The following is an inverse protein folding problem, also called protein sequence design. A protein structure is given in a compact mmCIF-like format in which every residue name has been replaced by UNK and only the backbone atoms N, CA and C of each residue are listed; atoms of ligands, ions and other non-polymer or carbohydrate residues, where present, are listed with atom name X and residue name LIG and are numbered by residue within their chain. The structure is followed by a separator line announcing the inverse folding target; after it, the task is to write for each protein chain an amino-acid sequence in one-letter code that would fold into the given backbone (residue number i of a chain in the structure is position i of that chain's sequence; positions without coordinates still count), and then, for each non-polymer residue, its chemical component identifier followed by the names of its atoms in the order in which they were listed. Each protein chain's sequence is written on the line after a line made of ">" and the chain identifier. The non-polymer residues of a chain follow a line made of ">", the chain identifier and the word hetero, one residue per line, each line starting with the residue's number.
data_IF_861784868777
#
_entry.id   IF_861784868777
#
_cell.length_a   1.000
_cell.length_b   1.000
_cell.length_c   1.000
_cell.angle_alpha   90.00
_cell.angle_beta   90.00
_cell.angle_gamma   90.00
#
_symmetry.space_group_name_H-M   'P 1'
#
loop_
_entity.id
_entity.type
_entity.pdbx_description
1 polymer ?
#
# COMPACT_ATOMS: atom_id res chain seq x y z
N UNK A 1 -63.60 -4.21 -29.28
CA UNK A 1 -63.61 -4.80 -28.35
C UNK A 1 -63.06 -5.91 -27.50
N UNK A 2 -63.50 -4.71 -26.42
CA UNK A 2 -64.22 -5.40 -24.87
C UNK A 2 -63.53 -6.27 -24.37
N UNK A 3 -63.67 -5.41 -22.54
CA UNK A 3 -63.72 -5.71 -21.07
C UNK A 3 -63.25 -7.25 -20.91
N UNK A 4 -62.82 -7.28 -19.73
CA UNK A 4 -63.24 -7.06 -18.70
C UNK A 4 -61.94 -7.84 -17.76
N UNK A 5 -61.40 -7.11 -17.14
CA UNK A 5 -61.61 -7.32 -15.23
C UNK A 5 -61.97 -8.74 -14.56
N UNK A 6 -61.43 -9.38 -14.11
CA UNK A 6 -61.76 -10.12 -12.54
C UNK A 6 -60.95 -10.77 -12.05
N UNK A 7 -60.18 -10.48 -10.37
CA UNK A 7 -60.60 -10.30 -9.09
C UNK A 7 -60.53 -11.91 -8.43
N UNK A 8 -60.46 -11.99 -7.47
CA UNK A 8 -60.81 -12.75 -6.16
C UNK A 8 -59.46 -13.84 -5.53
N UNK A 9 -58.74 -13.57 -4.69
CA UNK A 9 -59.32 -13.72 -2.81
C UNK A 9 -59.45 -15.04 -2.72
N UNK A 10 -58.20 -14.81 -1.29
CA UNK A 10 -58.94 -15.99 -0.10
C UNK A 10 -59.44 -17.13 0.20
N UNK A 11 -58.32 -17.93 0.85
CA UNK A 11 -58.96 -18.79 1.81
C UNK A 11 -57.89 -19.27 2.80
N UNK A 12 -57.99 -19.16 4.36
CA UNK A 12 -57.39 -19.33 5.73
C UNK A 12 -57.93 -20.90 5.99
N UNK A 13 -57.05 -21.33 7.03
CA UNK A 13 -57.14 -22.14 7.91
C UNK A 13 -56.17 -23.38 7.67
N UNK A 14 -55.65 -24.59 9.18
CA UNK A 14 -56.04 -24.10 10.48
C UNK A 14 -54.91 -24.98 11.54
N UNK A 15 -54.68 -25.21 12.30
CA UNK A 15 -53.59 -25.74 12.78
C UNK A 15 -53.74 -27.23 13.62
N UNK A 16 -53.06 -28.16 14.49
CA UNK A 16 -53.34 -28.44 15.96
C UNK A 16 -51.88 -28.97 16.55
N UNK A 17 -51.78 -28.57 17.51
CA UNK A 17 -50.50 -29.35 18.69
C UNK A 17 -51.05 -30.98 19.05
N UNK A 18 -50.29 -32.23 18.99
CA UNK A 18 -49.94 -32.94 20.28
C UNK A 18 -49.27 -32.84 21.21
N UNK A 19 -49.57 -32.74 22.46
CA UNK A 19 -47.77 -33.15 23.98
C UNK A 19 -47.51 -34.71 23.83
N UNK A 20 -46.83 -34.81 24.71
CA UNK A 20 -46.22 -35.90 25.10
C UNK A 20 -45.11 -36.32 25.95
N UNK A 21 -45.00 -36.62 27.93
CA UNK A 21 -44.49 -36.40 28.43
C UNK A 21 -44.10 -37.52 29.08
N UNK A 22 -43.13 -38.29 29.34
CA UNK A 22 -42.82 -39.54 30.57
C UNK A 22 -40.87 -39.52 30.42
N UNK A 23 -41.41 -39.92 31.82
CA UNK A 23 -39.61 -39.44 32.27
C UNK A 23 -38.82 -41.14 32.88
N UNK A 24 -36.95 -41.18 32.96
CA UNK A 24 -36.68 -41.98 33.89
C UNK A 24 -36.05 -43.10 34.37
N UNK A 25 -35.48 -43.46 33.55
CA UNK A 25 -34.22 -44.56 34.09
C UNK A 25 -32.70 -44.73 33.57
N UNK A 26 -32.08 -44.94 35.04
CA UNK A 26 -30.63 -44.48 34.89
C UNK A 26 -29.41 -45.44 34.50
N UNK A 27 -28.54 -45.34 33.88
CA UNK A 27 -27.21 -46.25 33.19
C UNK A 27 -26.02 -45.49 34.38
N UNK A 28 -25.16 -46.64 35.06
CA UNK A 28 -24.08 -46.12 35.85
C UNK A 28 -23.02 -46.31 35.25
N UNK A 29 -22.31 -45.40 35.86
CA UNK A 29 -21.00 -45.12 34.53
C UNK A 29 -19.66 -45.95 34.66
N UNK A 30 -19.50 -46.30 33.24
CA UNK A 30 -18.33 -46.93 33.00
C UNK A 30 -17.22 -45.86 32.90
N UNK A 31 -15.79 -46.02 33.67
CA UNK A 31 -14.92 -45.55 34.15
C UNK A 31 -14.50 -45.48 33.09
N UNK A 32 -13.80 -44.57 31.79
CA UNK A 32 -13.26 -44.67 31.25
C UNK A 32 -11.75 -43.59 31.49
N UNK A 33 -10.77 -44.48 32.32
CA UNK A 33 -9.67 -43.65 32.32
C UNK A 33 -8.80 -43.81 31.09
N UNK A 34 -9.00 -42.97 30.42
CA UNK A 34 -7.67 -42.25 28.93
C UNK A 34 -7.32 -41.28 29.78
N UNK A 35 -6.29 -40.58 29.63
CA UNK A 35 -5.62 -39.22 29.98
C UNK A 35 -6.19 -37.76 29.65
N UNK A 36 -6.22 -37.23 30.62
CA UNK A 36 -6.18 -35.61 30.32
C UNK A 36 -5.33 -35.42 30.31
N UNK A 37 -5.12 -34.87 28.12
CA UNK A 37 -4.29 -34.16 28.14
C UNK A 37 -4.30 -32.67 28.48
N UNK A 38 -3.71 -32.03 29.73
CA UNK A 38 -4.04 -31.22 30.20
C UNK A 38 -3.48 -30.33 29.33
N UNK A 39 -3.79 -29.78 28.27
CA UNK A 39 -3.71 -28.29 27.65
C UNK A 39 -3.51 -27.35 28.63
N UNK A 40 -2.13 -27.14 29.49
CA UNK A 40 -1.48 -25.96 30.18
C UNK A 40 -1.76 -24.81 28.64
N UNK A 41 -2.61 -24.10 29.56
CA UNK A 41 -2.27 -22.89 27.80
C UNK A 41 -1.07 -22.57 27.84
N UNK A 42 -0.51 -22.71 27.14
CA UNK A 42 0.92 -21.77 26.39
C UNK A 42 0.52 -20.74 26.86
N UNK A 43 0.55 -19.97 28.14
CA UNK A 43 0.47 -18.38 27.84
C UNK A 43 1.51 -17.62 27.00
N UNK A 44 1.02 -17.49 26.21
CA UNK A 44 2.24 -16.61 24.87
C UNK A 44 0.94 -15.50 24.58
N UNK A 45 0.87 -14.70 26.20
CA UNK A 45 0.50 -13.64 25.90
C UNK A 45 1.95 -12.65 24.97
N UNK A 46 1.78 -12.73 23.59
CA UNK A 46 2.41 -11.39 22.80
C UNK A 46 1.26 -11.29 21.50
N UNK A 47 0.81 -10.23 21.33
CA UNK A 47 0.27 -9.93 20.31
C UNK A 47 1.54 -8.85 19.19
N UNK A 48 2.11 -9.25 18.32
CA UNK A 48 3.19 -8.49 18.01
C UNK A 48 3.13 -7.92 17.30
N UNK A 49 1.76 -7.96 16.70
CA UNK A 49 1.62 -6.56 15.97
C UNK A 49 -0.19 -6.92 15.98
N UNK A 50 -0.46 -5.42 15.31
CA UNK A 50 -2.09 -5.73 15.33
C UNK A 50 -2.88 -5.26 13.88
N UNK A 51 -3.36 -5.28 12.78
CA UNK A 51 -3.72 -5.34 11.58
C UNK A 51 -4.93 -4.54 11.85
N UNK A 52 -5.06 -3.05 10.92
CA UNK A 52 -6.59 -2.31 11.42
C UNK A 52 -6.36 -1.45 9.67
N UNK A 53 -8.10 -2.10 9.42
CA UNK A 53 -8.12 -1.68 7.76
C UNK A 53 -8.62 -0.35 7.47
N UNK A 54 -8.16 0.94 7.11
CA UNK A 54 -8.85 1.92 6.82
C UNK A 54 -9.86 2.13 5.43
N UNK A 55 -10.52 2.24 5.28
CA UNK A 55 -11.12 3.04 4.00
C UNK A 55 -10.81 4.44 3.79
N UNK A 56 -10.10 4.88 2.88
CA UNK A 56 -9.78 6.54 3.22
C UNK A 56 -10.60 6.76 1.96
N UNK A 57 -11.31 6.59 1.31
CA UNK A 57 -12.39 7.23 0.41
C UNK A 57 -13.94 6.51 1.38
N UNK A 58 -14.40 7.04 2.33
CA UNK A 58 -15.57 6.45 3.28
C UNK A 58 -17.03 7.00 1.94
N UNK A 59 -16.98 7.60 0.97
CA UNK A 59 -17.86 8.25 0.28
C UNK A 59 -17.48 7.31 -0.85
N UNK A 60 -18.22 6.41 -1.46
CA UNK A 60 -18.75 6.46 -2.42
C UNK A 60 -19.61 7.21 -2.65
N UNK A 61 -18.86 8.39 -3.99
CA UNK A 61 -19.32 8.72 -4.92
C UNK A 61 -20.62 8.17 -5.62
N UNK A 62 -21.99 8.14 -5.10
CA UNK A 62 -22.90 7.24 -5.56
C UNK A 62 -22.76 6.52 -6.98
N UNK A 63 -22.02 5.72 -7.22
CA UNK A 63 -21.63 5.34 -8.23
C UNK A 63 -20.27 4.72 -8.43
N UNK A 64 -19.63 4.75 -7.87
CA UNK A 64 -17.99 4.07 -7.59
C UNK A 64 -18.14 2.78 -8.10
N UNK A 65 -18.05 1.60 -9.03
CA UNK A 65 -17.90 0.71 -9.31
C UNK A 65 -16.95 -0.34 -9.00
N UNK A 66 -16.34 0.22 -8.06
CA UNK A 66 -15.02 -0.26 -7.30
C UNK A 66 -14.33 0.07 -5.72
N UNK A 67 -15.70 0.02 -4.62
CA UNK A 67 -15.50 0.44 -3.46
C UNK A 67 -14.07 -0.27 -2.79
N UNK A 68 -14.04 -1.89 -3.23
CA UNK A 68 -13.24 -2.50 -2.50
C UNK A 68 -11.48 -2.07 -2.55
N UNK A 69 -10.99 -1.49 -3.40
CA UNK A 69 -9.75 -0.78 -3.90
C UNK A 69 -8.83 0.36 -3.14
N UNK A 70 -10.21 1.29 -1.96
CA UNK A 70 -9.71 2.15 -1.48
C UNK A 70 -9.53 2.18 -0.24
N UNK A 71 -8.48 1.30 0.40
CA UNK A 71 -8.39 0.85 1.75
C UNK A 71 -6.72 0.84 1.44
N UNK A 72 -6.56 0.69 3.16
CA UNK A 72 -4.79 0.79 3.77
C UNK A 72 -4.51 -0.02 5.09
N UNK A 73 -4.06 -1.22 4.96
CA UNK A 73 -3.95 -1.97 6.58
C UNK A 73 -2.56 -1.30 7.44
N UNK A 74 -2.88 -0.52 8.02
CA UNK A 74 -2.29 -0.12 9.50
C UNK A 74 -1.87 -1.81 9.67
N UNK A 75 -0.70 -2.01 9.94
CA UNK A 75 0.46 -2.74 10.72
C UNK A 75 0.95 -2.22 12.32
N UNK A 76 0.45 -2.22 13.22
CA UNK A 76 1.01 -1.47 14.42
C UNK A 76 1.68 -2.22 15.37
N UNK A 77 2.99 -2.36 15.81
CA UNK A 77 4.07 -3.21 16.57
C UNK A 77 3.09 -3.11 18.00
N UNK A 78 2.82 -4.10 18.66
CA UNK A 78 2.21 -4.05 19.66
C UNK A 78 2.81 -3.85 20.87
N UNK A 79 2.39 -3.81 22.04
CA UNK A 79 2.64 -3.28 23.42
C UNK A 79 2.15 -1.64 23.55
N UNK A 80 2.61 -0.60 24.41
CA UNK A 80 2.49 0.41 24.95
C UNK A 80 3.69 1.22 24.53
N UNK A 81 3.16 2.15 23.60
CA UNK A 81 3.75 3.27 23.12
C UNK A 81 3.81 5.03 23.55
N UNK A 82 5.01 5.25 23.45
CA UNK A 82 5.22 6.38 23.42
C UNK A 82 3.95 7.64 22.41
N UNK A 83 3.83 8.80 22.85
CA UNK A 83 3.39 9.79 21.95
C UNK A 83 4.37 10.02 20.39
N UNK A 84 4.42 9.99 19.69
CA UNK A 84 5.41 9.81 18.13
C UNK A 84 6.91 9.53 18.60
N UNK A 85 6.32 7.98 18.83
CA UNK A 85 7.91 7.18 19.29
C UNK A 85 7.94 6.18 18.28
N UNK A 86 6.60 5.53 17.14
CA UNK A 86 6.85 4.72 16.10
C UNK A 86 7.41 5.74 15.07
N UNK A 87 8.24 5.38 14.45
CA UNK A 87 8.71 5.32 12.66
C UNK A 87 7.13 4.76 11.77
N UNK A 88 6.82 5.34 11.27
CA UNK A 88 6.07 5.74 10.19
C UNK A 88 6.43 4.68 8.93
N UNK A 89 6.14 3.90 8.24
CA UNK A 89 6.50 3.28 6.55
C UNK A 89 5.47 3.11 5.93
N UNK A 90 5.22 4.40 4.73
CA UNK A 90 4.30 3.67 3.89
C UNK A 90 4.48 3.03 2.80
N UNK A 91 3.85 1.60 2.06
CA UNK A 91 3.97 1.27 1.16
C UNK A 91 3.08 1.20 -0.28
N UNK A 92 3.59 1.49 -0.95
CA UNK A 92 3.00 1.20 -2.15
C UNK A 92 3.71 0.36 -2.89
N UNK A 93 2.34 -1.03 -3.24
CA UNK A 93 3.15 -1.79 -4.03
C UNK A 93 3.01 -1.55 -5.48
N UNK A 94 4.30 -2.86 -6.42
CA UNK A 94 3.93 -2.80 -7.74
C UNK A 94 3.29 -2.90 -8.48
N UNK A 95 3.47 -3.22 -9.67
CA UNK A 95 2.44 -4.49 -10.74
C UNK A 95 1.84 -3.25 -12.06
N UNK A 96 3.11 -2.52 -12.65
CA UNK A 96 2.21 -1.90 -13.54
C UNK A 96 1.61 -1.38 -13.77
N UNK A 97 0.61 -0.71 -12.65
CA UNK A 97 -0.63 -0.27 -12.87
C UNK A 97 -1.69 -0.63 -13.16
N UNK A 98 -1.49 -2.23 -13.29
CA UNK A 98 -2.35 -3.09 -13.78
C UNK A 98 -3.35 -4.05 -12.47
N UNK A 99 -4.20 -4.37 -12.59
CA UNK A 99 -5.27 -5.06 -11.60
C UNK A 99 -4.97 -6.64 -11.41
N UNK A 100 -3.47 -6.82 -11.63
CA UNK A 100 -3.29 -8.19 -11.30
C UNK A 100 -2.52 -8.63 -10.35
N UNK A 101 -2.41 -7.52 -9.93
CA UNK A 101 -1.67 -7.62 -8.43
C UNK A 101 -2.21 -6.43 -7.33
N UNK A 102 -2.40 -6.67 -6.02
CA UNK A 102 -2.70 -5.64 -5.31
C UNK A 102 -1.51 -5.40 -4.04
N UNK A 103 -2.14 -4.81 -3.39
CA UNK A 103 -1.47 -4.24 -1.49
C UNK A 103 -0.32 -5.49 -1.02
N UNK A 104 -1.90 -6.61 -1.11
CA UNK A 104 -1.18 -7.84 -0.71
C UNK A 104 0.50 -8.54 -0.89
N UNK A 105 0.79 -8.10 -1.79
CA UNK A 105 1.91 -8.68 -2.25
C UNK A 105 3.09 -8.15 -1.38
N UNK A 106 2.78 -7.29 -0.26
CA UNK A 106 3.63 -6.64 0.27
C UNK A 106 3.43 -7.14 2.24
N UNK A 107 2.20 -7.49 2.13
CA UNK A 107 2.01 -8.56 3.24
C UNK A 107 3.19 -8.71 4.32
N UNK A 108 3.89 -10.00 3.86
CA UNK A 108 4.98 -10.31 3.97
C UNK A 108 6.23 -8.97 4.48
N UNK A 109 6.32 -7.91 3.67
CA UNK A 109 7.28 -6.93 3.84
C UNK A 109 7.01 -6.32 4.91
N UNK A 110 5.64 -5.65 5.34
CA UNK A 110 4.71 -5.33 6.28
C UNK A 110 5.31 -5.82 7.57
N UNK A 111 4.79 -7.05 7.53
CA UNK A 111 4.97 -8.06 8.98
C UNK A 111 6.30 -7.94 9.49
N UNK A 112 7.26 -8.04 7.90
CA UNK A 112 8.78 -7.88 8.48
C UNK A 112 9.33 -6.53 8.94
N UNK A 113 8.80 -5.27 8.78
CA UNK A 113 8.83 -4.08 9.12
C UNK A 113 8.50 -3.76 10.31
N UNK A 114 7.26 -4.46 10.68
CA UNK A 114 6.58 -3.97 11.61
C UNK A 114 7.28 -5.18 12.96
N UNK A 115 7.70 -6.32 12.77
CA UNK A 115 8.25 -6.78 13.52
C UNK A 115 9.72 -6.13 14.33
N UNK A 116 10.50 -5.18 13.64
CA UNK A 116 11.70 -4.25 13.77
C UNK A 116 10.66 -2.82 14.30
N UNK A 117 9.77 -2.88 14.65
CA UNK A 117 9.21 -1.72 15.39
C UNK A 117 9.28 -0.60 15.11
N UNK A 118 8.49 -0.82 13.31
CA UNK A 118 8.15 0.19 12.75
C UNK A 118 6.41 0.31 12.30
N UNK A 119 5.53 1.29 12.53
CA UNK A 119 4.18 1.15 11.93
C UNK A 119 4.41 1.11 10.51
N UNK A 120 3.37 0.22 10.16
CA UNK A 120 2.88 -0.01 8.33
C UNK A 120 2.12 0.64 7.40
N UNK A 121 2.14 1.47 7.12
CA UNK A 121 0.55 1.56 6.27
C UNK A 121 0.75 1.11 5.18
N UNK A 122 0.50 0.25 4.42
CA UNK A 122 -0.11 -0.61 3.31
C UNK A 122 -1.36 -0.65 2.57
N UNK A 123 -0.74 0.69 1.33
CA UNK A 123 -2.03 1.17 0.86
C UNK A 123 -2.60 0.62 -0.15
N UNK A 124 -3.88 -0.05 -0.62
CA UNK A 124 -4.24 -0.72 -1.56
C UNK A 124 -4.76 0.82 -2.98
N UNK A 125 -4.73 0.90 -3.99
CA UNK A 125 -5.19 1.65 -4.93
C UNK A 125 -6.47 1.39 -6.22
N UNK A 126 -7.07 2.17 -6.87
CA UNK A 126 -7.74 1.65 -8.20
C UNK A 126 -6.51 1.93 -9.10
N UNK A 127 -6.38 0.46 -9.87
CA UNK A 127 -5.65 0.33 -11.18
C UNK A 127 -6.46 0.05 -12.62
N UNK A 128 -5.34 0.40 -13.44
CA UNK A 128 -5.73 0.16 -15.17
C UNK A 128 -6.67 -1.52 -14.80
N UNK A 129 -7.69 -1.72 -15.38
CA UNK A 129 -8.24 -3.21 -15.49
C UNK A 129 -9.72 -2.98 -14.63
N UNK A 130 -9.41 -1.75 -13.41
CA UNK A 130 -10.32 -2.06 -12.21
C UNK A 130 -10.85 -0.71 -11.89
N UNK A 131 -11.21 0.05 -12.50
CA UNK A 131 -11.29 1.57 -12.64
C UNK A 131 -10.42 2.97 -12.25
N UNK A 132 -8.95 2.24 -12.04
CA UNK A 132 -7.92 3.32 -12.21
C UNK A 132 -7.53 3.70 -13.48
N UNK A 133 -6.36 4.26 -13.68
CA UNK A 133 -5.58 4.49 -15.10
C UNK A 133 -5.35 6.40 -14.06
N UNK A 134 -5.54 7.30 -15.24
CA UNK A 134 -5.37 8.75 -15.66
C UNK A 134 -7.25 9.38 -15.05
N UNK A 135 -7.17 10.01 -14.08
CA UNK A 135 -6.31 10.44 -13.03
C UNK A 135 -6.63 9.83 -11.66
N UNK A 136 -7.65 8.57 -11.47
CA UNK A 136 -8.02 8.14 -10.26
C UNK A 136 -6.79 7.19 -9.57
N UNK A 137 -6.49 6.65 -10.81
CA UNK A 137 -4.67 6.02 -9.82
C UNK A 137 -4.05 6.93 -8.83
N UNK A 138 -3.53 8.34 -9.35
CA UNK A 138 -3.12 8.84 -8.76
C UNK A 138 -3.66 9.72 -7.69
N UNK A 139 -4.83 10.03 -7.80
CA UNK A 139 -6.16 10.57 -7.03
C UNK A 139 -6.60 9.55 -5.93
N UNK A 140 -6.35 8.08 -5.91
CA UNK A 140 -6.16 7.48 -4.74
C UNK A 140 -5.44 7.40 -3.86
N UNK A 141 -3.92 7.67 -4.95
CA UNK A 141 -3.02 7.38 -3.88
C UNK A 141 -2.72 8.69 -2.59
N UNK A 142 -2.76 9.65 -3.63
CA UNK A 142 -3.09 11.19 -2.51
C UNK A 142 -4.29 11.37 -1.72
N UNK A 143 -5.30 10.53 -1.80
CA UNK A 143 -6.21 10.82 -0.74
C UNK A 143 -5.71 9.62 0.18
N UNK A 144 -4.91 8.02 -0.32
CA UNK A 144 -4.56 7.28 1.02
C UNK A 144 -3.20 8.00 1.81
N UNK A 145 -2.53 8.86 1.22
CA UNK A 145 -1.28 9.65 1.84
C UNK A 145 -1.80 10.74 2.89
N UNK A 146 -2.88 11.23 2.45
CA UNK A 146 -3.55 12.89 3.18
C UNK A 146 -4.02 11.73 3.95
N UNK A 147 -4.72 10.81 3.82
CA UNK A 147 -5.72 10.04 5.33
C UNK A 147 -4.75 9.21 6.40
N UNK A 148 -3.37 9.89 5.92
CA UNK A 148 -2.12 9.16 7.07
C UNK A 148 -2.36 10.26 8.59
N UNK A 149 -2.89 11.61 8.32
CA UNK A 149 -3.66 12.38 9.28
C UNK A 149 -4.45 11.72 10.03
N UNK A 150 -5.77 11.51 9.34
CA UNK A 150 -6.79 10.79 9.96
C UNK A 150 -6.38 9.58 11.01
N UNK A 151 -5.46 8.38 10.22
CA UNK A 151 -5.17 7.46 11.18
C UNK A 151 -4.44 7.88 11.91
N UNK A 152 -3.17 8.92 12.51
CA UNK A 152 -2.67 9.36 13.16
C UNK A 152 -3.59 10.17 14.40
N UNK A 153 -4.67 10.58 14.02
CA UNK A 153 -5.78 11.09 15.36
C UNK A 153 -6.13 9.74 16.22
N UNK A 154 -6.19 9.00 15.59
CA UNK A 154 -6.56 7.79 16.56
C UNK A 154 -5.16 6.58 17.01
N UNK A 155 -4.13 6.63 16.29
CA UNK A 155 -2.54 6.57 16.45
C UNK A 155 -1.82 7.80 17.24
N UNK A 156 -1.54 8.10 17.79
CA UNK A 156 -1.21 9.54 18.15
C UNK A 156 0.63 8.96 18.26
N UNK A 157 0.62 7.82 18.76
CA UNK A 157 2.25 6.91 18.56
C UNK A 157 3.32 6.82 17.24
N UNK A 158 2.13 7.13 16.39
CA UNK A 158 3.17 7.16 14.73
C UNK A 158 3.39 8.36 14.63
N UNK A 159 4.95 8.35 14.33
CA UNK A 159 5.71 9.44 13.64
C UNK A 159 5.69 10.66 12.30
N UNK A 160 4.61 10.56 12.38
CA UNK A 160 3.79 10.70 10.81
C UNK A 160 4.97 11.89 10.47
N UNK A 161 5.44 12.92 11.06
CA UNK A 161 6.42 14.24 10.80
C UNK A 161 7.46 13.98 10.20
N UNK A 162 7.95 12.29 10.64
CA UNK A 162 9.42 11.62 10.00
C UNK A 162 9.36 10.61 9.08
N UNK A 163 7.93 10.12 8.58
CA UNK A 163 7.56 9.13 7.54
C UNK A 163 8.26 8.81 6.60
N UNK A 164 8.33 7.77 6.34
CA UNK A 164 9.52 6.92 5.09
C UNK A 164 7.87 6.58 4.10
N UNK A 165 8.43 6.56 2.55
CA UNK A 165 7.36 5.99 1.99
C UNK A 165 8.48 5.48 1.19
N UNK A 166 8.18 4.54 0.73
CA UNK A 166 8.59 2.92 0.00
C UNK A 166 7.60 2.17 -0.93
N UNK A 167 8.44 2.16 -2.07
CA UNK A 167 7.04 1.70 -2.98
C UNK A 167 8.28 0.71 -3.92
N UNK A 168 7.57 -0.06 -4.81
CA UNK A 168 7.98 -1.23 -5.70
C UNK A 168 7.56 -0.51 -7.08
N UNK A 169 8.44 -0.96 -8.50
CA UNK A 169 7.98 -0.66 -9.34
C UNK A 169 7.46 0.52 -9.77
N UNK A 170 5.72 0.41 -10.07
CA UNK A 170 4.84 1.54 -10.40
C UNK A 170 4.45 1.78 -9.47
N UNK A 171 4.42 1.42 -7.93
CA UNK A 171 4.57 2.02 -6.69
C UNK A 171 5.64 2.77 -6.27
N UNK A 172 6.92 2.60 -6.81
CA UNK A 172 8.08 3.74 -6.54
C UNK A 172 7.96 4.78 -6.84
N UNK A 173 7.31 4.89 -8.30
CA UNK A 173 7.37 5.86 -9.11
C UNK A 173 6.30 6.48 -8.26
N UNK A 174 4.77 6.13 -7.89
CA UNK A 174 4.04 6.75 -6.87
C UNK A 174 4.44 7.83 -5.52
N UNK A 175 5.02 6.58 -4.81
CA UNK A 175 6.30 7.21 -3.85
C UNK A 175 6.48 8.10 -3.97
N UNK A 176 7.67 8.45 -5.38
CA UNK A 176 8.55 9.63 -5.19
C UNK A 176 7.63 10.66 -5.81
N UNK A 177 6.39 10.30 -6.82
CA UNK A 177 5.38 11.91 -6.80
C UNK A 177 4.47 11.91 -5.68
N UNK A 178 4.52 10.97 -4.67
CA UNK A 178 3.68 11.04 -4.12
C UNK A 178 4.13 12.29 -2.53
N UNK A 179 5.49 12.28 -2.24
CA UNK A 179 6.21 13.20 -2.00
C UNK A 179 6.60 14.76 -2.22
N UNK A 180 6.42 14.96 -3.39
CA UNK A 180 6.20 16.27 -4.07
C UNK A 180 5.59 16.77 -4.70
N UNK A 181 4.42 16.28 -4.11
CA UNK A 181 2.81 17.00 -4.26
C UNK A 181 2.84 18.32 -3.50
N UNK A 182 3.32 18.59 -2.98
CA UNK A 182 3.61 19.99 -2.09
C UNK A 182 4.39 21.08 -3.23
N UNK A 183 4.69 20.36 -3.92
CA UNK A 183 5.15 21.67 -4.88
C UNK A 183 4.16 21.84 -6.40
N UNK A 184 2.80 21.09 -6.39
CA UNK A 184 1.96 21.10 -7.60
C UNK A 184 1.32 22.21 -6.83
N UNK A 185 0.87 23.24 -8.33
CA UNK A 185 -0.18 23.89 -8.24
C UNK A 185 -1.88 23.96 -8.45
N UNK A 186 -2.22 24.57 -8.46
CA UNK A 186 -3.80 24.80 -8.71
C UNK A 186 -4.37 23.40 -8.57
N UNK A 187 -5.15 23.06 -9.48
CA UNK A 187 -5.85 21.99 -10.06
C UNK A 187 -5.08 20.56 -10.45
N UNK A 188 -3.86 20.51 -10.13
CA UNK A 188 -2.87 19.48 -10.32
C UNK A 188 -3.42 18.36 -9.17
N UNK A 189 -3.32 17.11 -10.10
CA UNK A 189 -3.56 15.83 -9.35
C UNK A 189 -2.40 15.71 -8.40
N UNK A 190 -3.84 15.38 -6.96
CA UNK A 190 -3.02 15.03 -5.66
C UNK A 190 -2.36 16.22 -5.26
N UNK A 191 -2.57 18.01 -5.62
CA UNK A 191 -1.85 19.34 -5.08
C UNK A 191 -2.51 19.41 -3.90
N UNK A 192 -1.81 19.98 -2.87
CA UNK A 192 -2.53 20.49 -1.47
C UNK A 192 -2.50 19.27 -0.76
N UNK A 193 -1.14 18.40 -0.37
CA UNK A 193 -1.40 17.76 0.42
C UNK A 193 -1.62 17.84 1.89
N UNK A 194 -2.29 17.29 2.27
CA UNK A 194 -2.33 17.19 4.32
C UNK A 194 -1.14 16.66 4.51
N UNK A 195 -0.83 15.56 4.30
CA UNK A 195 0.84 14.75 4.61
C UNK A 195 1.68 14.76 3.46
N UNK A 196 2.59 14.74 4.17
CA UNK A 196 4.11 14.99 3.54
C UNK A 196 5.03 14.11 4.08
N UNK A 197 5.43 13.40 3.44
CA UNK A 197 6.65 12.39 3.81
C UNK A 197 8.31 12.99 3.82
N UNK A 198 8.70 12.72 4.80
CA UNK A 198 10.38 13.58 5.11
C UNK A 198 11.22 13.18 3.91
N UNK A 199 11.07 11.47 3.45
CA UNK A 199 12.09 10.72 2.71
C UNK A 199 11.22 9.23 2.14
N UNK A 200 12.12 8.71 0.51
CA UNK A 200 11.70 8.11 0.03
C UNK A 200 12.78 7.09 -0.02
N UNK A 201 12.32 5.75 -0.46
CA UNK A 201 13.10 4.58 -0.88
C UNK A 201 12.21 4.39 -2.46
N UNK A 202 13.07 4.09 -3.65
CA UNK A 202 12.19 3.85 -4.75
C UNK A 202 13.05 2.39 -5.28
N UNK A 203 12.44 1.25 -5.15
CA UNK A 203 12.79 0.24 -5.61
C UNK A 203 12.58 -0.19 -6.78
N UNK A 204 12.90 -0.01 -8.08
CA UNK A 204 13.17 -0.55 -9.27
C UNK A 204 12.02 0.45 -9.88
N UNK A 205 12.13 2.12 -9.40
CA UNK A 205 11.01 2.85 -10.21
C UNK A 205 11.39 3.31 -11.45
N UNK A 206 10.17 3.12 -12.24
CA UNK A 206 10.41 4.06 -13.65
C UNK A 206 10.11 5.55 -13.18
N UNK A 207 11.55 6.05 -12.68
CA UNK A 207 11.40 7.52 -12.43
C UNK A 207 11.72 8.58 -13.46
N UNK A 208 12.01 8.21 -14.46
CA UNK A 208 11.96 8.77 -15.84
C UNK A 208 10.95 8.30 -16.99
N UNK A 209 9.83 8.28 -16.59
CA UNK A 209 8.20 8.24 -17.10
C UNK A 209 8.32 7.91 -18.62
N UNK A 210 8.81 9.13 -19.18
CA UNK A 210 9.28 9.70 -20.57
C UNK A 210 10.08 8.79 -20.95
N UNK A 211 10.86 8.43 -20.74
CA UNK A 211 12.23 7.74 -20.88
C UNK A 211 11.88 6.34 -21.16
N UNK A 212 11.36 5.31 -20.30
CA UNK A 212 10.47 4.53 -19.86
C UNK A 212 9.58 4.30 -21.43
N UNK A 213 8.90 4.60 -21.13
CA UNK A 213 7.92 4.62 -22.08
C UNK A 213 8.32 4.82 -23.92
N UNK A 214 9.13 5.62 -24.05
CA UNK A 214 9.76 5.47 -25.17
C UNK A 214 10.57 4.45 -25.97
N UNK A 215 10.74 3.79 -24.20
CA UNK A 215 11.61 2.59 -24.52
C UNK A 215 10.70 1.33 -24.21
N UNK A 216 9.70 0.87 -24.73
CA UNK A 216 8.20 0.00 -24.99
C UNK A 216 8.11 -0.11 -23.67
N UNK A 217 8.41 0.86 -22.40
CA UNK A 217 6.83 0.40 -21.26
C UNK A 217 5.47 0.78 -21.47
N UNK A 218 4.89 -0.14 -22.06
CA UNK A 218 3.27 0.11 -22.56
C UNK A 218 2.21 0.52 -21.23
N UNK A 219 2.79 0.10 -20.25
CA UNK A 219 1.60 0.14 -18.52
C UNK A 219 1.50 1.77 -18.29
N UNK A 220 2.99 2.47 -18.86
CA UNK A 220 3.15 4.33 -18.55
C UNK A 220 1.89 4.79 -19.80
N UNK A 221 2.07 4.41 -20.71
CA UNK A 221 1.00 4.51 -21.68
C UNK A 221 -0.36 4.40 -21.27
N UNK A 222 -0.55 3.21 -20.62
CA UNK A 222 -2.37 2.94 -20.50
C UNK A 222 -2.44 3.36 -19.33
N UNK A 223 -1.53 3.61 -18.56
CA UNK A 223 -2.02 4.46 -16.83
C UNK A 223 -2.31 5.82 -17.46
N UNK A 224 -1.38 6.67 -17.72
CA UNK A 224 -1.47 7.89 -18.29
C UNK A 224 -3.06 8.16 -19.27
N UNK A 225 -2.91 6.87 -20.02
CA UNK A 225 -4.17 6.94 -21.24
C UNK A 225 -3.13 7.83 -22.88
N UNK A 226 -2.23 7.64 -23.08
CA UNK A 226 -1.60 8.01 -24.19
C UNK A 226 -0.25 8.37 -23.81
N UNK A 227 0.54 8.03 -25.09
CA UNK A 227 2.02 8.46 -24.97
C UNK A 227 2.76 9.97 -24.23
N UNK A 228 3.88 9.94 -24.20
CA UNK A 228 4.27 11.25 -24.11
C UNK A 228 4.19 12.07 -24.92
N UNK A 229 4.10 12.45 -26.59
CA UNK A 229 3.82 13.01 -27.63
C UNK A 229 2.35 13.22 -27.24
N UNK A 230 1.69 12.09 -26.97
CA UNK A 230 -0.31 12.62 -26.60
C UNK A 230 -0.54 13.18 -25.56
N UNK A 231 -0.41 13.14 -24.53
CA UNK A 231 -0.72 13.23 -23.07
C UNK A 231 0.12 14.29 -22.55
N UNK A 232 1.38 15.23 -22.90
CA UNK A 232 2.16 15.37 -22.44
C UNK A 232 2.23 16.23 -20.68
N UNK A 233 1.01 17.38 -20.87
CA UNK A 233 0.52 17.79 -19.56
C UNK A 233 0.22 16.74 -18.27
N UNK A 234 0.10 15.09 -18.67
CA UNK A 234 -0.14 14.04 -17.94
C UNK A 234 1.10 13.48 -17.12
N UNK A 235 2.13 13.25 -18.03
CA UNK A 235 3.67 12.93 -17.78
C UNK A 235 4.24 14.23 -17.11
N UNK A 236 3.74 15.52 -17.35
CA UNK A 236 4.42 16.80 -16.27
C UNK A 236 3.62 16.59 -15.12
N UNK A 237 2.19 16.20 -14.73
CA UNK A 237 2.45 16.31 -13.52
C UNK A 237 2.31 15.05 -12.37
N UNK A 238 2.96 13.98 -13.55
CA UNK A 238 3.25 12.90 -12.78
C UNK A 238 4.33 12.17 -12.17
N UNK A 239 5.79 12.96 -13.35
CA UNK A 239 6.47 11.82 -13.72
C UNK A 239 7.78 12.33 -12.95
N UNK A 240 8.24 11.86 -11.69
CA UNK A 240 9.33 12.36 -10.45
C UNK A 240 10.68 12.96 -11.17
N UNK A 241 10.73 12.77 -11.98
CA UNK A 241 12.42 13.98 -12.97
C UNK A 241 11.53 14.45 -13.34
N UNK A 242 10.59 15.23 -13.82
CA UNK A 242 9.82 16.55 -14.05
C UNK A 242 9.53 17.32 -12.77
N UNK A 243 9.36 16.65 -11.72
CA UNK A 243 8.82 16.98 -10.63
C UNK A 243 9.99 17.18 -9.09
N UNK A 244 11.20 17.11 -10.03
CA UNK A 244 12.36 17.35 -8.45
C UNK A 244 12.40 17.72 -7.43
N UNK A 245 12.20 17.35 -6.25
CA UNK A 245 11.81 18.22 -5.21
C UNK A 245 13.75 17.99 -4.42
N UNK A 246 14.64 18.93 -4.45
CA UNK A 246 15.87 19.10 -4.00
C UNK A 246 15.77 18.34 -2.44
N UNK A 247 15.13 19.09 -1.55
CA UNK A 247 14.46 18.52 0.02
C UNK A 247 14.03 17.63 0.27
N UNK A 248 13.89 16.98 -0.30
CA UNK A 248 13.26 15.39 0.04
C UNK A 248 14.36 14.66 -0.58
N UNK A 249 14.69 13.96 0.40
CA UNK A 249 15.85 12.63 0.33
C UNK A 249 15.19 11.39 -0.56
N UNK A 250 15.82 11.07 -1.83
CA UNK A 250 15.32 9.87 -2.49
C UNK A 250 16.52 8.83 -2.31
N UNK A 251 16.52 7.18 -1.83
CA UNK A 251 17.30 6.26 -2.09
C UNK A 251 16.87 5.58 -3.20
N UNK A 252 17.55 5.15 -4.31
CA UNK A 252 17.12 4.37 -5.30
C UNK A 252 17.53 3.25 -5.14
N UNK A 253 17.12 1.77 -4.99
CA UNK A 253 17.75 0.61 -4.94
C UNK A 253 16.96 -0.17 -6.36
N UNK A 254 18.47 -0.48 -7.19
CA UNK A 254 17.57 -1.29 -8.41
C UNK A 254 18.71 -2.19 -8.29
N UNK A 255 17.84 -3.52 -9.37
CA UNK A 255 18.90 -4.56 -9.40
C UNK A 255 19.65 -4.78 -10.87
N UNK A 256 20.64 -5.19 -11.13
CA UNK A 256 22.01 -4.86 -12.17
C UNK A 256 21.10 -5.80 -13.58
N UNK A 257 20.61 -6.65 -13.52
CA UNK A 257 19.83 -7.77 -14.13
C UNK A 257 18.07 -7.54 -14.06
N UNK A 258 17.73 -6.02 -14.02
CA UNK A 258 15.98 -5.63 -14.25
C UNK A 258 15.75 -5.64 -15.85
N UNK A 259 15.40 -6.22 -16.51
CA UNK A 259 15.00 -6.02 -17.64
C UNK A 259 12.83 -5.49 -17.67
N UNK A 260 12.59 -5.57 -16.81
CA UNK A 260 11.51 -4.66 -17.06
C UNK A 260 11.27 -3.23 -16.71
N UNK A 261 12.12 -2.78 -15.51
CA UNK A 261 12.34 -1.23 -15.56
C UNK A 261 14.26 -1.27 -15.40
N UNK A 262 14.20 -0.88 -16.73
CA UNK A 262 16.22 -0.65 -16.68
C UNK A 262 16.84 0.26 -15.53
N UNK A 263 17.42 -0.22 -14.68
CA UNK A 263 18.52 0.75 -14.17
C UNK A 263 18.66 2.02 -14.00
N UNK A 264 19.27 2.17 -15.74
CA UNK A 264 19.12 3.75 -15.90
C UNK A 264 18.21 4.43 -15.85
N UNK A 265 16.99 4.44 -15.25
CA UNK A 265 15.90 5.07 -15.11
C UNK A 265 15.91 5.39 -13.52
N UNK A 266 16.80 4.52 -12.62
CA UNK A 266 17.02 5.24 -11.35
C UNK A 266 18.47 5.96 -11.48
N UNK A 267 19.25 5.84 -11.96
CA UNK A 267 20.19 6.27 -12.70
C UNK A 267 20.31 7.95 -12.81
N UNK A 268 19.24 8.36 -14.28
CA UNK A 268 18.99 9.44 -14.30
C UNK A 268 18.33 10.11 -13.14
N UNK A 269 17.84 9.66 -12.78
CA UNK A 269 16.34 10.14 -11.94
C UNK A 269 17.39 10.73 -10.67
N UNK A 270 18.77 10.13 -10.30
CA UNK A 270 19.55 10.27 -9.36
C UNK A 270 20.31 11.64 -10.09
N UNK A 271 20.92 11.09 -10.98
CA UNK A 271 21.99 11.82 -11.47
C UNK A 271 21.36 13.53 -11.73
N UNK A 272 19.97 14.00 -12.10
CA UNK A 272 19.45 15.15 -12.10
C UNK A 272 19.00 15.53 -10.46
N UNK A 273 18.40 14.95 -10.01
CA UNK A 273 18.20 15.40 -8.69
C UNK A 273 19.63 15.72 -7.94
N UNK A 274 20.63 14.62 -7.67
CA UNK A 274 21.81 15.70 -7.49
C UNK A 274 22.79 16.62 -8.29
N UNK A 275 22.44 16.88 -9.02
CA UNK A 275 22.56 18.75 -9.94
C UNK A 275 22.23 19.23 -9.72
N UNK A 276 20.81 19.31 -9.05
CA UNK A 276 19.91 20.64 -8.27
C UNK A 276 20.29 20.84 -6.63
N UNK A 277 21.71 19.85 -6.37
CA UNK A 277 22.10 19.86 -5.19
C UNK A 277 21.38 19.04 -4.14
N UNK A 278 20.05 18.25 -5.12
CA UNK A 278 19.35 17.27 -3.64
C UNK A 278 19.59 16.27 -3.47
N UNK A 279 19.18 15.67 -2.62
CA UNK A 279 19.46 14.70 -1.47
C UNK A 279 19.55 13.19 -2.39
N UNK A 280 20.08 12.81 -2.96
CA UNK A 280 19.80 11.39 -3.86
C UNK A 280 20.96 9.90 -3.20
N UNK A 281 20.51 8.61 -3.22
CA UNK A 281 21.41 7.95 -3.30
C UNK A 281 21.23 6.96 -4.29
N UNK A 282 21.88 5.75 -4.58
CA UNK A 282 21.81 4.64 -5.74
C UNK A 282 22.32 3.61 -5.10
N UNK A 283 21.80 2.54 -4.81
CA UNK A 283 21.98 1.61 -4.95
C UNK A 283 21.68 0.35 -5.79
N UNK A 284 22.69 -0.19 -6.15
CA UNK A 284 22.89 -1.10 -7.30
C UNK A 284 22.42 -2.66 -6.79
N UNK A 285 22.17 -3.41 -6.72
CA UNK A 285 22.14 -4.91 -6.47
C UNK A 285 22.47 -5.84 -7.27
N UNK A 286 24.18 -6.08 -7.27
CA UNK A 286 24.09 -6.82 -8.53
C UNK A 286 23.75 -8.41 -8.89
N UNK A 287 23.08 -8.66 -9.75
CA UNK A 287 22.80 -9.92 -10.43
C UNK A 287 21.45 -10.11 -9.40
N UNK A 288 20.50 -9.09 -9.38
CA UNK A 288 19.26 -8.98 -9.21
C UNK A 288 18.07 -8.84 -9.90
N UNK A 289 16.99 -8.57 -10.14
CA UNK A 289 16.05 -8.79 -11.52
C UNK A 289 14.34 -7.86 -10.88
N UNK A 290 14.06 -7.47 -11.24
CA UNK A 290 12.95 -6.64 -11.03
C UNK A 290 12.02 -6.85 -9.92
N UNK A 291 11.86 -8.18 -9.67
CA UNK A 291 10.89 -8.90 -8.29
C UNK A 291 12.01 -9.25 -7.33
N UNK A 292 12.97 -9.84 -7.95
CA UNK A 292 13.87 -10.29 -6.60
C UNK A 292 14.19 -9.50 -5.73
N UNK A 293 14.31 -8.23 -5.90
CA UNK A 293 14.88 -6.81 -4.70
C UNK A 293 13.08 -6.77 -3.61
N UNK A 294 12.08 -7.53 -4.15
CA UNK A 294 11.55 -7.32 -3.11
C UNK A 294 10.70 -9.11 -2.65
N UNK A 295 11.33 -9.89 -3.20
CA UNK A 295 11.33 -11.39 -2.81
C UNK A 295 12.10 -11.65 -1.71
N UNK A 296 10.85 -12.21 -0.34
CA UNK A 296 11.84 -12.79 0.43
C UNK A 296 13.44 -13.54 0.32
N UNK A 297 12.90 -14.42 -0.36
CA UNK A 297 13.79 -15.18 -1.29
C UNK A 297 15.28 -15.06 -1.45
N UNK A 298 14.91 -13.68 -2.09
CA UNK A 298 16.68 -13.30 -2.90
C UNK A 298 17.26 -12.88 -1.77
N UNK A 299 18.60 -12.72 -2.21
CA UNK A 299 19.74 -13.06 -1.07
C UNK A 299 19.72 -10.67 -0.93
N UNK A 300 19.49 -10.04 -1.80
CA UNK A 300 19.47 -9.25 -1.92
C UNK A 300 18.29 -8.50 -0.97
N UNK A 301 17.10 -8.89 -0.89
CA UNK A 301 16.26 -8.78 0.01
C UNK A 301 16.42 -8.20 1.20
N UNK A 302 17.55 -9.02 1.67
CA UNK A 302 17.94 -8.96 3.16
C UNK A 302 18.73 -7.28 3.69
N UNK A 303 18.97 -6.97 2.07
CA UNK A 303 19.86 -5.49 2.30
C UNK A 303 19.16 -4.50 1.88
N UNK A 304 17.81 -4.68 1.46
CA UNK A 304 16.66 -3.75 1.46
C UNK A 304 15.80 -3.71 2.47
N UNK A 305 15.82 -4.65 2.98
CA UNK A 305 15.20 -4.56 4.19
C UNK A 305 16.07 -3.68 6.01
N UNK A 306 17.31 -3.97 5.70
CA UNK A 306 18.12 -3.35 6.61
C UNK A 306 18.24 -1.70 6.06
N UNK A 307 17.97 -1.63 4.68
CA UNK A 307 17.74 -0.02 4.56
C UNK A 307 17.18 0.30 4.25
N UNK A 308 15.74 0.26 4.45
CA UNK A 308 14.54 0.58 4.84
C UNK A 308 14.48 0.77 6.29
N UNK A 309 14.83 -0.33 7.37
CA UNK A 309 14.45 -0.06 8.49
C UNK A 309 16.03 0.91 9.06
N UNK A 310 16.94 1.08 8.19
CA UNK A 310 17.88 2.05 8.83
C UNK A 310 17.87 3.28 8.33
N UNK A 311 16.88 3.60 7.12
CA UNK A 311 16.39 5.23 6.69
C UNK A 311 15.04 5.23 7.66
N UNK A 312 14.31 4.62 8.29
CA UNK A 312 13.43 5.27 8.83
C UNK A 312 13.89 5.32 10.40
N UNK A 313 14.38 4.78 10.57
CA UNK A 313 14.93 5.78 12.08
C UNK A 313 15.93 6.42 12.32
N UNK A 314 16.76 6.88 11.20
CA UNK A 314 18.19 7.47 11.04
C UNK A 314 17.66 9.26 10.69
N UNK A 315 18.49 9.95 11.61
CA UNK A 315 17.66 11.52 11.44
C UNK A 315 18.24 11.81 9.64
N UNK A 316 17.50 12.87 9.11
CA UNK A 316 17.56 12.88 7.69
C UNK A 316 19.36 13.33 7.32
N UNK A 317 20.08 14.19 7.95
CA UNK A 317 21.54 14.26 7.46
C UNK A 317 22.20 12.83 7.45
N UNK A 318 21.73 11.56 8.29
CA UNK A 318 22.30 10.89 8.21
C UNK A 318 22.14 9.75 7.15
N UNK A 319 21.53 9.82 5.99
CA UNK A 319 20.96 9.10 5.18
C UNK A 319 21.90 9.31 4.01
N UNK A 320 22.12 8.09 3.42
CA UNK A 320 22.90 7.81 2.28
C UNK A 320 23.10 8.38 1.19
N UNK A 321 22.87 9.79 0.81
CA UNK A 321 21.94 10.32 -0.39
C UNK A 321 23.04 11.88 -0.37
N UNK A 322 24.64 11.72 0.15
CA UNK A 322 25.14 12.57 -0.25
C UNK A 322 25.71 12.59 -1.66
#
# INVERSE_FOLDING_TARGET
>A
MALLLNRRLLTVCAAILIAGLTACAPETPTETRTARIEVVPEVLTQPKFTVTRFHYLSDARAGSKYPDQNWADLYLPGGTHAFNSIPLVVLIHGGGWQSTMGAGVFDGLARELTSRGMAVYNIEYRRVGSGGGWPTTFTDVAHAMDYVAQVNLQYPQLAIDDALVVGHSAGAQLAVWASTRHDLQGDEVGSRPIFRPTRVISLAGPLDMVYAANRGDKHIAEVLGGSPSAVPKRYASVDPIQNLDPQVPVIAVHGTLDTVVAPANSQRYVAALKKLGGRAGLELLPGENHTSIVSTRSPGFRKVLRLITTTSKAQLDQLPVK
#
